data_IF_890382018349
#
_entry.id   IF_890382018349
#
_cell.length_a   1.000
_cell.length_b   1.000
_cell.length_c   1.000
_cell.angle_alpha   90.00
_cell.angle_beta   90.00
_cell.angle_gamma   90.00
#
_symmetry.space_group_name_H-M   'P 1'
#
loop_
_entity.id
_entity.type
_entity.pdbx_description
1 polymer ?
#
# COMPACT_ATOMS: atom_id res chain seq x y z
N UNK A 1 13.09 -17.07 7.19
CA UNK A 1 11.56 -17.00 6.69
C UNK A 1 10.58 -17.03 8.18
N UNK A 2 9.73 -15.82 7.82
CA UNK A 2 8.42 -15.39 8.92
C UNK A 2 7.74 -16.49 8.69
N UNK A 3 6.75 -16.92 9.64
CA UNK A 3 5.46 -17.55 9.60
C UNK A 3 4.41 -17.01 9.12
N UNK A 4 3.83 -17.23 7.77
CA UNK A 4 2.54 -16.38 7.33
C UNK A 4 1.71 -16.12 8.43
N UNK A 5 1.44 -16.58 9.10
CA UNK A 5 0.19 -16.65 10.24
C UNK A 5 0.97 -15.10 10.95
N UNK A 6 2.15 -14.66 11.06
CA UNK A 6 2.56 -13.46 11.92
C UNK A 6 2.73 -12.59 10.89
N UNK A 7 2.30 -12.15 9.39
CA UNK A 7 2.22 -11.48 8.68
C UNK A 7 0.59 -10.75 8.31
N UNK A 8 0.83 -8.97 8.56
CA UNK A 8 -0.20 -8.33 8.40
C UNK A 8 -0.22 -7.24 7.04
N UNK A 9 -1.06 -7.45 6.16
CA UNK A 9 -0.81 -6.71 5.00
C UNK A 9 -2.10 -5.55 5.42
N UNK A 10 -1.63 -4.49 5.14
CA UNK A 10 -2.42 -3.49 5.19
C UNK A 10 -2.17 -1.70 4.66
N UNK A 11 -3.49 -1.46 4.71
CA UNK A 11 -3.30 0.09 4.09
C UNK A 11 -4.31 0.81 5.01
N UNK A 12 -3.82 2.55 5.06
CA UNK A 12 -4.56 3.57 5.71
C UNK A 12 -5.10 4.44 5.05
N UNK A 13 -6.48 4.03 5.19
CA UNK A 13 -7.50 5.46 4.71
C UNK A 13 -8.15 6.18 5.14
N UNK A 14 -8.72 7.37 4.54
CA UNK A 14 -9.04 8.44 5.23
C UNK A 14 -9.55 9.50 4.42
N UNK A 15 -9.84 10.36 5.27
CA UNK A 15 -10.24 11.87 4.37
C UNK A 15 -9.02 12.78 4.30
N UNK A 16 -8.94 13.58 3.36
CA UNK A 16 -7.52 14.83 3.27
C UNK A 16 -7.98 15.32 4.90
N UNK A 17 -6.65 15.28 5.40
CA UNK A 17 -6.03 15.93 6.51
C UNK A 17 -6.70 15.34 7.83
N UNK A 18 -7.18 14.14 7.63
CA UNK A 18 -7.60 13.30 8.76
C UNK A 18 -6.42 12.93 9.75
N UNK A 19 -4.84 13.07 9.07
CA UNK A 19 -3.50 12.69 9.87
C UNK A 19 -3.51 11.26 9.12
N UNK A 20 -3.24 10.74 7.87
CA UNK A 20 -3.05 9.30 7.37
C UNK A 20 -1.56 9.50 7.72
N UNK A 21 -0.69 10.14 6.82
CA UNK A 21 0.73 10.41 6.55
C UNK A 21 1.18 10.47 8.30
N UNK A 22 0.77 11.10 9.05
CA UNK A 22 0.99 11.41 10.32
C UNK A 22 1.20 9.99 11.13
N UNK A 23 -0.07 9.49 11.11
CA UNK A 23 -0.34 8.19 11.74
C UNK A 23 0.49 7.08 11.02
N UNK A 24 1.27 7.03 9.99
CA UNK A 24 2.08 6.20 9.06
C UNK A 24 3.52 6.76 9.52
N UNK A 25 4.20 7.96 9.69
CA UNK A 25 4.98 8.22 10.25
C UNK A 25 5.18 7.44 11.73
N UNK A 26 4.13 7.46 12.71
CA UNK A 26 4.38 7.11 13.74
C UNK A 26 4.20 5.65 13.76
N UNK A 27 3.74 5.18 13.46
CA UNK A 27 3.94 3.64 13.48
C UNK A 27 5.34 2.89 13.17
N UNK A 28 5.61 3.77 12.47
CA UNK A 28 7.11 3.50 11.22
C UNK A 28 7.89 3.51 12.22
N UNK A 29 8.03 4.83 13.20
CA UNK A 29 8.68 5.03 14.73
C UNK A 29 8.65 4.41 15.56
N UNK A 30 7.19 3.83 15.94
CA UNK A 30 7.53 3.03 17.34
C UNK A 30 7.87 1.49 16.69
N UNK A 31 8.03 1.23 15.66
CA UNK A 31 8.18 -0.19 14.91
C UNK A 31 9.47 -0.20 15.02
N UNK A 32 10.79 1.09 15.28
CA UNK A 32 12.03 0.83 14.82
C UNK A 32 12.07 1.18 13.61
N UNK A 33 11.89 0.66 12.15
CA UNK A 33 11.71 0.56 10.89
C UNK A 33 12.76 1.95 10.11
N UNK A 34 12.80 2.71 10.90
CA UNK A 34 14.04 4.21 10.98
C UNK A 34 14.92 4.56 11.34
N UNK A 35 15.94 5.19 11.37
CA UNK A 35 16.56 5.77 12.44
C UNK A 35 15.95 7.55 12.88
N UNK A 36 15.58 7.68 14.03
CA UNK A 36 14.94 8.68 14.17
C UNK A 36 15.83 9.98 14.17
N UNK A 37 16.88 10.02 13.72
CA UNK A 37 17.77 11.24 13.58
C UNK A 37 17.48 11.50 11.77
N UNK A 38 16.94 10.98 11.38
CA UNK A 38 16.74 11.21 9.93
C UNK A 38 15.17 11.40 10.00
N UNK A 39 14.44 11.08 10.69
CA UNK A 39 13.17 11.65 10.57
C UNK A 39 12.69 12.93 10.05
N UNK A 40 12.11 12.78 8.94
CA UNK A 40 11.65 13.87 8.32
C UNK A 40 10.06 13.97 8.54
N UNK A 41 8.74 14.43 8.42
CA UNK A 41 7.38 14.82 8.55
C UNK A 41 7.25 14.42 6.96
N UNK A 42 6.49 13.33 6.77
CA UNK A 42 5.72 12.61 6.07
C UNK A 42 6.55 11.91 5.47
N UNK A 43 7.57 11.10 5.95
CA UNK A 43 8.74 10.40 5.58
C UNK A 43 8.04 9.32 4.28
N UNK A 44 6.65 8.91 3.83
CA UNK A 44 6.60 8.17 2.71
C UNK A 44 6.16 9.49 1.54
N UNK A 45 5.82 10.22 1.33
CA UNK A 45 5.45 11.27 0.70
C UNK A 45 6.57 11.86 -0.14
N UNK A 46 7.54 10.89 -0.95
CA UNK A 46 8.79 10.96 -1.72
C UNK A 46 8.59 12.22 -2.57
N UNK A 47 7.18 12.47 -3.32
CA UNK A 47 7.63 14.12 -3.96
C UNK A 47 7.53 15.68 -3.65
N UNK A 48 7.80 16.55 -4.17
CA UNK A 48 7.50 17.45 -3.80
C UNK A 48 6.59 17.83 -3.57
N UNK A 49 5.62 17.86 -4.66
CA UNK A 49 4.20 18.21 -4.70
C UNK A 49 3.54 17.67 -3.84
N UNK A 50 3.90 16.40 -3.08
CA UNK A 50 3.16 15.56 -1.98
C UNK A 50 3.31 16.66 -0.73
N UNK A 51 4.32 17.16 -0.42
CA UNK A 51 4.74 17.65 0.53
C UNK A 51 4.42 19.01 0.64
N UNK A 52 4.27 19.82 -0.58
CA UNK A 52 3.80 21.26 -0.93
C UNK A 52 2.11 21.36 -0.53
N UNK A 53 1.20 19.91 -1.15
CA UNK A 53 -0.19 19.85 -0.91
C UNK A 53 -0.71 19.59 0.30
N UNK A 54 0.52 18.40 0.55
CA UNK A 54 0.24 17.47 2.39
C UNK A 54 -0.94 17.03 1.92
N UNK A 55 -0.74 15.77 0.36
CA UNK A 55 -1.84 14.95 0.03
C UNK A 55 -0.16 13.79 -0.48
N UNK A 56 -0.81 12.36 -0.45
CA UNK A 56 -0.16 11.26 -1.13
C UNK A 56 -0.46 10.86 -2.40
N UNK A 57 0.11 11.16 -3.27
CA UNK A 57 -0.21 11.12 -4.80
C UNK A 57 0.22 9.07 -5.08
N UNK A 58 1.32 9.00 -4.77
CA UNK A 58 1.87 7.58 -5.29
C UNK A 58 1.56 6.78 -4.23
N UNK A 59 1.29 6.11 -3.83
CA UNK A 59 1.56 4.39 -3.62
C UNK A 59 2.69 4.19 -2.53
N UNK A 60 2.93 4.02 -1.47
CA UNK A 60 4.34 4.03 -1.24
C UNK A 60 3.90 2.42 -0.08
N UNK A 61 4.95 1.55 -0.47
CA UNK A 61 5.13 0.09 0.87
C UNK A 61 6.43 0.63 1.70
N UNK A 62 5.91 0.26 2.85
CA UNK A 62 6.98 -0.08 3.94
C UNK A 62 6.58 -1.77 4.58
N UNK A 63 7.37 -2.09 4.92
CA UNK A 63 7.75 -3.37 5.85
C UNK A 63 8.10 -3.15 7.36
N UNK A 64 7.21 -3.31 8.30
CA UNK A 64 7.91 -3.08 9.51
C UNK A 64 7.85 -4.45 10.30
N UNK A 65 8.68 -4.46 11.32
CA UNK A 65 8.97 -5.50 12.36
C UNK A 65 8.37 -4.88 13.71
N UNK A 66 7.56 -6.13 13.99
CA UNK A 66 6.74 -5.28 15.36
C UNK A 66 6.35 -6.51 16.43
N UNK A 67 7.16 -6.20 17.46
CA UNK A 67 7.22 -7.53 18.51
C UNK A 67 5.90 -7.05 19.40
N UNK A 68 4.68 -7.78 19.05
CA UNK A 68 3.06 -7.51 20.09
C UNK A 68 3.80 -7.60 21.79
N UNK A 69 2.13 -7.26 22.15
CA UNK A 69 1.87 -7.16 23.24
C UNK A 69 2.01 -8.58 24.19
N UNK A 70 1.93 -9.62 23.37
CA UNK A 70 1.77 -11.34 22.61
C UNK A 70 3.23 -11.91 22.91
N UNK A 71 3.85 -11.48 22.75
CA UNK A 71 5.73 -11.44 23.28
C UNK A 71 5.62 -12.16 21.57
N UNK A 72 5.24 -12.09 20.60
CA UNK A 72 5.75 -12.74 18.91
C UNK A 72 5.90 -11.42 17.90
N UNK A 73 6.93 -12.00 17.01
CA UNK A 73 7.18 -10.95 16.05
C UNK A 73 6.44 -10.74 14.84
N UNK A 74 5.83 -9.96 14.74
CA UNK A 74 5.26 -9.87 13.68
C UNK A 74 5.43 -8.99 12.36
N UNK A 75 5.34 -9.15 11.07
CA UNK A 75 5.73 -8.68 9.59
C UNK A 75 4.58 -7.85 9.44
N UNK A 76 4.66 -6.20 9.44
CA UNK A 76 3.39 -5.44 9.19
C UNK A 76 4.25 -4.59 7.90
N UNK A 77 3.44 -5.06 6.88
CA UNK A 77 3.22 -4.48 5.53
C UNK A 77 2.12 -3.13 5.45
N UNK A 78 2.82 -2.02 5.27
CA UNK A 78 2.11 -1.18 5.40
C UNK A 78 2.16 -0.47 3.96
N UNK A 79 1.06 -0.50 2.98
CA UNK A 79 0.79 -0.04 1.81
C UNK A 79 0.27 0.99 1.47
N UNK A 80 0.75 2.32 1.80
CA UNK A 80 0.03 4.01 2.04
C UNK A 80 -0.66 4.20 1.00
N UNK A 81 -1.61 4.82 0.62
CA UNK A 81 -2.61 5.26 -0.31
C UNK A 81 -3.05 6.59 -0.47
N UNK A 82 -3.27 6.88 -1.87
CA UNK A 82 -3.63 8.20 -1.69
C UNK A 82 -4.95 8.66 -1.16
N UNK A 83 -5.38 9.75 -0.24
CA UNK A 83 -6.60 9.68 0.43
C UNK A 83 -7.71 10.08 -0.65
N UNK A 84 -7.44 10.90 -2.05
CA UNK A 84 -8.11 11.76 -2.69
C UNK A 84 -8.70 11.18 -3.63
N UNK A 85 -9.70 11.63 -4.05
CA UNK A 85 -10.99 10.91 -4.69
C UNK A 85 -10.88 10.39 -6.04
N UNK A 86 -9.90 11.58 -6.56
CA UNK A 86 -9.35 11.62 -8.32
C UNK A 86 -8.45 10.39 -8.17
N UNK A 87 -7.93 9.59 -7.53
CA UNK A 87 -6.76 8.32 -6.96
C UNK A 87 -7.23 7.19 -6.75
N UNK A 88 -8.79 7.39 -6.75
CA UNK A 88 -9.74 5.75 -5.96
C UNK A 88 -9.36 4.14 -7.26
N UNK A 89 -8.17 4.59 -8.10
CA UNK A 89 -7.74 3.42 -9.14
C UNK A 89 -6.49 3.26 -8.31
N UNK A 90 -5.58 4.27 -8.04
CA UNK A 90 -4.47 3.61 -7.53
C UNK A 90 -5.13 2.90 -6.10
N UNK A 91 -5.68 3.74 -5.41
CA UNK A 91 -6.43 3.61 -3.90
C UNK A 91 -6.67 2.00 -3.91
N UNK A 92 -7.91 1.43 -4.75
CA UNK A 92 -8.02 0.27 -5.30
C UNK A 92 -7.34 -0.96 -5.79
N UNK A 93 -6.24 -0.75 -6.56
CA UNK A 93 -4.92 -1.42 -6.45
C UNK A 93 -4.22 -2.05 -4.98
N UNK A 94 -3.89 -0.97 -4.68
CA UNK A 94 -3.39 -1.10 -3.46
C UNK A 94 -3.87 -1.56 -2.12
N UNK A 95 -5.07 -2.14 -2.02
CA UNK A 95 -6.29 -2.35 -1.41
C UNK A 95 -6.58 -3.40 -1.39
N UNK A 96 -6.33 -4.21 -3.11
CA UNK A 96 -6.36 -5.66 -3.32
C UNK A 96 -4.80 -6.74 -2.85
N UNK A 97 -3.57 -5.11 -2.80
CA UNK A 97 -2.29 -5.83 -2.44
C UNK A 97 -2.77 -6.57 -0.19
N UNK A 98 -4.01 -6.33 0.44
CA UNK A 98 -4.00 -6.07 1.80
C UNK A 98 -4.80 -7.17 2.35
N UNK A 99 -5.09 -7.30 3.48
CA UNK A 99 -6.03 -8.09 4.46
C UNK A 99 -6.53 -7.27 4.99
N UNK A 100 -6.20 -5.77 4.92
CA UNK A 100 -7.16 -5.03 6.50
C UNK A 100 -7.08 -3.57 5.69
N UNK A 101 -7.76 -2.64 6.10
CA UNK A 101 -7.72 -1.03 5.75
C UNK A 101 -7.49 -0.68 7.77
N UNK A 102 -7.14 0.43 7.85
CA UNK A 102 -7.31 1.22 8.97
C UNK A 102 -7.95 2.67 8.66
N UNK A 103 -9.01 2.52 9.00
CA UNK A 103 -10.09 3.94 8.88
C UNK A 103 -9.60 4.99 9.82
N UNK A 104 -8.81 5.69 9.29
CA UNK A 104 -8.75 7.59 10.15
C UNK A 104 -9.70 7.97 10.14
N UNK A 105 -10.10 8.44 10.86
CA UNK A 105 -11.49 9.57 11.26
C UNK A 105 -10.81 10.52 11.88
N UNK A 106 -10.99 12.08 11.91
CA UNK A 106 -11.01 12.66 12.61
C UNK A 106 -11.85 12.95 13.85
N UNK A 107 -11.82 13.19 15.24
CA UNK A 107 -12.13 13.12 16.13
C UNK A 107 -13.26 14.46 16.31
N UNK A 108 -12.77 15.79 15.48
CA UNK A 108 -13.57 16.57 15.56
C UNK A 108 -14.58 16.99 14.22
N UNK A 109 -14.11 16.45 12.89
CA UNK A 109 -14.74 16.62 12.12
C UNK A 109 -15.73 15.63 11.62
N UNK A 110 -15.55 14.05 12.07
CA UNK A 110 -16.47 12.83 11.90
C UNK A 110 -16.61 12.41 10.72
N UNK A 111 -16.96 11.48 9.71
CA UNK A 111 -17.26 10.64 8.58
C UNK A 111 -17.40 12.05 7.67
N UNK A 112 -16.67 11.87 6.46
CA UNK A 112 -16.77 12.61 5.21
C UNK A 112 -16.84 12.35 3.83
N UNK A 113 -17.16 12.38 3.13
CA UNK A 113 -17.75 12.35 1.49
C UNK A 113 -16.77 11.06 1.13
N UNK A 114 -15.43 11.34 1.50
CA UNK A 114 -14.42 10.42 0.89
C UNK A 114 -14.02 9.41 1.78
N UNK A 115 -14.52 9.45 2.95
CA UNK A 115 -14.46 8.77 4.24
C UNK A 115 -15.00 7.42 3.71
N UNK A 116 -16.64 7.36 2.98
CA UNK A 116 -17.60 6.33 2.23
C UNK A 116 -16.81 5.76 1.22
N UNK A 117 -16.41 6.83 0.59
CA UNK A 117 -15.82 5.91 -0.82
C UNK A 117 -14.94 5.18 -0.75
N UNK A 118 -13.66 5.63 0.22
CA UNK A 118 -12.64 4.65 0.58
C UNK A 118 -13.18 3.31 1.43
N UNK A 119 -14.08 3.49 1.86
CA UNK A 119 -14.46 1.88 2.96
C UNK A 119 -15.44 1.53 2.17
N UNK A 120 -16.14 1.58 0.94
CA UNK A 120 -16.71 0.85 0.16
C UNK A 120 -15.67 0.47 -1.11
N UNK A 121 -14.61 0.85 -1.26
CA UNK A 121 -13.55 0.16 -2.14
C UNK A 121 -12.70 -0.75 -0.87
N UNK A 122 -12.28 -0.65 0.11
CA UNK A 122 -11.63 -1.66 1.22
C UNK A 122 -12.89 -2.71 1.06
N UNK A 123 -14.28 -2.39 0.97
CA UNK A 123 -15.36 -3.72 1.19
C UNK A 123 -15.43 -4.33 -0.47
N UNK A 124 -15.27 -3.88 -1.12
CA UNK A 124 -15.29 -4.18 -2.78
C UNK A 124 -13.88 -5.18 -2.95
N UNK A 125 -12.86 -5.14 -2.06
CA UNK A 125 -11.70 -6.16 -2.17
C UNK A 125 -11.31 -7.08 -0.90
N UNK A 126 -13.06 -7.04 0.03
CA UNK A 126 -12.81 -7.96 1.23
C UNK A 126 -11.97 -7.46 2.21
N UNK A 127 -11.65 -6.51 2.48
CA UNK A 127 -10.65 -5.97 3.78
C UNK A 127 -11.69 -6.38 4.97
N UNK A 128 -10.94 -6.35 5.94
CA UNK A 128 -11.26 -6.00 7.54
C UNK A 128 -10.85 -4.76 7.72
N UNK A 129 -12.19 -3.83 7.96
CA UNK A 129 -11.62 -2.21 8.32
C UNK A 129 -11.65 -1.98 10.03
N UNK A 130 -10.46 -1.64 10.39
CA UNK A 130 -10.68 -1.05 11.46
C UNK A 130 -10.64 0.35 11.95
N UNK A 131 -11.66 0.70 12.22
CA UNK A 131 -11.97 2.42 12.48
C UNK A 131 -10.53 2.84 13.86
N UNK A 132 -10.26 4.23 13.49
CA UNK A 132 -9.28 4.67 14.63
C UNK A 132 -10.05 6.14 14.48
N UNK A 133 -9.67 6.86 15.64
CA UNK A 133 -10.46 8.39 16.03
C UNK A 133 -8.78 8.72 16.59
N UNK A 134 -9.00 9.73 15.81
CA UNK A 134 -7.59 10.60 15.39
C UNK A 134 -8.01 11.52 15.43
N UNK A 135 -6.88 13.11 16.21
CA UNK A 135 -7.02 14.12 16.51
C UNK A 135 -7.47 14.07 18.00
N UNK A 136 -7.56 13.17 19.31
CA UNK A 136 -8.42 13.42 20.13
C UNK A 136 -7.55 14.53 20.89
N UNK A 137 -6.21 15.35 21.13
CA UNK A 137 -5.71 16.38 21.50
C UNK A 137 -6.22 17.53 21.12
N UNK A 138 -7.13 17.84 20.59
CA UNK A 138 -8.15 18.64 19.53
C UNK A 138 -9.28 19.41 20.75
N UNK A 139 -9.25 20.30 21.24
CA UNK A 139 -10.46 21.24 22.24
C UNK A 139 -11.58 20.27 21.52
N UNK A 140 -11.90 20.45 20.73
CA UNK A 140 -13.01 20.08 19.66
C UNK A 140 -12.98 18.86 19.54
N UNK A 141 -12.58 17.90 19.81
CA UNK A 141 -12.78 16.55 20.12
C UNK A 141 -13.91 16.06 20.26
N UNK A 142 -14.46 14.56 20.04
CA UNK A 142 -15.66 14.37 20.52
C UNK A 142 -15.85 12.63 20.14
N UNK A 143 -14.91 12.28 20.64
CA UNK A 143 -14.55 10.71 19.87
C UNK A 143 -16.12 10.04 20.12
N UNK A 144 -16.56 9.70 21.28
CA UNK A 144 -17.84 9.14 21.19
C UNK A 144 -18.82 9.31 20.63
N UNK A 145 -19.35 10.45 19.92
CA UNK A 145 -19.80 11.06 19.13
C UNK A 145 -19.77 10.36 17.92
N UNK A 146 -18.03 10.42 17.54
CA UNK A 146 -17.77 10.14 15.97
C UNK A 146 -17.76 8.28 16.36
N UNK A 147 -17.61 7.93 17.14
CA UNK A 147 -17.48 6.04 17.34
C UNK A 147 -18.92 6.00 16.81
N UNK A 148 -20.00 6.48 17.11
CA UNK A 148 -22.02 6.86 16.87
C UNK A 148 -22.19 6.55 15.22
N UNK A 149 -21.50 7.84 14.87
CA UNK A 149 -21.24 8.34 13.28
C UNK A 149 -21.11 7.30 12.43
N UNK A 150 -19.58 6.79 13.06
CA UNK A 150 -19.44 5.34 12.27
C UNK A 150 -20.68 4.09 12.13
N UNK A 151 -20.43 4.12 12.93
CA UNK A 151 -21.72 2.71 13.41
C UNK A 151 -22.79 3.07 12.92
N UNK A 152 -23.40 4.53 13.14
CA UNK A 152 -24.84 5.17 11.94
C UNK A 152 -24.83 4.82 10.35
N UNK A 153 -23.69 5.81 10.00
CA UNK A 153 -23.28 5.79 8.53
C UNK A 153 -22.47 4.91 7.89
N UNK A 154 -22.03 4.29 8.66
CA UNK A 154 -20.73 3.19 7.95
C UNK A 154 -21.38 1.80 8.61
N UNK A 155 -22.12 1.45 9.61
CA UNK A 155 -22.57 0.30 9.60
C UNK A 155 -21.49 -0.82 10.01
N UNK A 156 -19.91 0.00 10.81
CA UNK A 156 -19.27 -0.59 11.56
C UNK A 156 -18.83 -0.40 12.83
N UNK A 157 -18.26 -1.69 13.47
CA UNK A 157 -18.69 -1.40 14.85
C UNK A 157 -17.17 -0.56 15.36
N UNK A 158 -17.28 0.42 16.19
CA UNK A 158 -16.50 1.26 16.69
C UNK A 158 -16.63 1.42 17.73
N UNK A 159 -17.57 0.79 18.59
CA UNK A 159 -17.26 0.57 20.64
C UNK A 159 -15.85 0.35 20.38
N UNK A 160 -14.84 -0.19 20.44
CA UNK A 160 -13.15 -0.65 20.89
C UNK A 160 -12.30 0.42 19.94
N UNK A 161 -13.61 1.01 18.99
CA UNK A 161 -12.34 1.71 18.42
C UNK A 161 -10.79 2.48 18.80
N UNK A 162 -9.54 2.40 18.58
CA UNK A 162 -8.59 3.59 19.48
C UNK A 162 -8.87 4.82 19.22
N UNK A 163 -8.65 5.49 20.47
CA UNK A 163 -8.86 6.92 20.46
C UNK A 163 -7.05 7.67 20.17
N UNK A 164 -6.74 7.86 19.42
CA UNK A 164 -5.23 8.28 19.26
C UNK A 164 -5.11 9.87 19.08
N UNK A 165 -3.88 10.56 19.46
CA UNK A 165 -3.16 11.55 18.58
C UNK A 165 -2.15 10.99 17.78
N UNK A 166 -2.02 10.85 16.55
CA UNK A 166 -1.23 10.92 15.75
C UNK A 166 0.56 11.65 15.92
N UNK A 167 -0.61 12.79 16.33
CA UNK A 167 0.53 14.38 16.22
C UNK A 167 1.78 14.22 17.67
N UNK A 168 0.44 13.54 18.46
CA UNK A 168 1.33 13.72 19.94
C UNK A 168 1.93 12.37 20.67
N UNK A 169 1.20 11.30 19.30
CA UNK A 169 1.61 9.61 19.43
C UNK A 169 0.91 8.87 20.74
N UNK A 170 0.25 9.39 21.14
CA UNK A 170 -0.49 9.44 22.23
C UNK A 170 -1.90 7.75 21.66
N UNK A 171 -1.50 7.19 22.12
CA UNK A 171 -2.31 5.42 22.15
C UNK A 171 -2.47 5.24 20.54
N UNK A 172 -0.94 5.65 20.13
CA UNK A 172 -0.58 5.57 18.86
C UNK A 172 -0.19 3.66 18.70
N UNK A 173 0.25 2.61 19.81
CA UNK A 173 0.48 1.69 19.81
C UNK A 173 -0.60 0.99 20.17
N UNK A 174 -2.02 1.46 20.79
CA UNK A 174 -2.99 0.21 20.72
C UNK A 174 -3.20 0.08 18.99
N UNK A 175 -3.03 1.13 17.99
CA UNK A 175 -3.25 0.47 16.83
C UNK A 175 -2.58 -0.46 16.22
N UNK A 176 -1.48 -0.62 16.48
CA UNK A 176 -0.36 -1.57 16.28
C UNK A 176 -0.73 -2.92 16.97
N UNK A 177 -1.44 -2.67 17.84
CA UNK A 177 -2.27 -4.21 18.67
C UNK A 177 -3.37 -4.43 18.10
N UNK A 178 -4.35 -3.50 17.64
CA UNK A 178 -5.74 -3.71 17.01
C UNK A 178 -5.03 -4.31 15.55
N UNK A 179 -4.50 -3.74 14.44
CA UNK A 179 -3.78 -4.39 13.17
C UNK A 179 -3.06 -5.84 13.67
N UNK A 180 -2.34 -6.32 15.09
CA UNK A 180 -2.03 -7.86 14.83
C UNK A 180 -2.84 -8.66 14.87
N UNK A 181 -4.03 -7.86 16.51
CA UNK A 181 -5.16 -8.61 16.71
C UNK A 181 -6.25 -8.89 15.44
N UNK A 182 -7.13 -8.09 15.01
CA UNK A 182 -8.17 -7.80 13.86
C UNK A 182 -7.48 -8.03 12.50
N UNK A 183 -7.11 -7.61 11.84
CA UNK A 183 -5.97 -8.12 10.72
C UNK A 183 -6.13 -9.57 10.49
N UNK A 184 -6.62 -9.90 9.13
CA UNK A 184 -6.65 -11.61 9.32
C UNK A 184 -5.18 -11.72 8.79
N UNK A 185 -4.24 -12.50 8.79
CA UNK A 185 -2.98 -13.20 8.36
C UNK A 185 -3.20 -13.66 6.69
N UNK A 186 -2.03 -13.08 5.59
CA UNK A 186 -2.56 -13.51 4.38
C UNK A 186 -2.45 -15.09 4.20
N UNK A 187 -3.15 -15.53 3.44
CA UNK A 187 -3.87 -16.69 2.56
C UNK A 187 -3.05 -16.85 1.93
N UNK A 188 -2.21 -18.47 1.60
CA UNK A 188 -1.58 -18.75 0.31
C UNK A 188 -1.23 -20.22 1.05
N UNK A 189 -0.28 -20.82 -0.22
CA UNK A 189 0.22 -22.11 0.04
C UNK A 189 1.71 -21.78 -0.59
N UNK A 190 2.66 -22.26 -0.45
CA UNK A 190 4.17 -22.00 -0.81
C UNK A 190 4.59 -22.88 -1.32
N UNK A 191 3.75 -24.15 -1.58
CA UNK A 191 4.03 -25.48 -2.54
C UNK A 191 3.00 -25.29 -3.77
N UNK A 192 2.02 -24.57 -4.07
CA UNK A 192 1.32 -24.10 -5.36
C UNK A 192 2.09 -23.72 -6.22
N UNK A 193 1.80 -23.39 -7.16
CA UNK A 193 2.31 -22.75 -8.73
C UNK A 193 2.26 -21.05 -8.10
N UNK A 194 3.54 -20.26 -8.42
CA UNK A 194 3.62 -19.26 -8.24
C UNK A 194 2.36 -18.25 -8.91
N UNK A 195 1.85 -17.47 -7.82
CA UNK A 195 1.04 -16.41 -8.70
C UNK A 195 1.30 -15.12 -7.53
N UNK A 196 1.37 -13.85 -8.45
CA UNK A 196 1.76 -13.09 -7.65
C UNK A 196 0.74 -11.69 -8.37
N UNK A 197 0.64 -11.13 -7.53
CA UNK A 197 -0.15 -9.82 -8.43
C UNK A 197 0.27 -8.78 -8.35
N UNK A 198 0.51 -7.85 -9.52
CA UNK A 198 1.59 -6.69 -10.01
C UNK A 198 0.58 -5.22 -8.95
N UNK A 199 0.79 -4.21 -7.83
CA UNK A 199 0.02 -3.67 -7.53
C UNK A 199 0.37 -1.98 -7.80
N UNK A 200 1.40 -2.11 -8.22
CA UNK A 200 2.20 -1.01 -8.76
C UNK A 200 3.39 -1.34 -9.41
N UNK A 201 4.29 0.00 -10.27
CA UNK A 201 5.26 -0.33 -10.66
C UNK A 201 6.59 0.87 -10.63
N UNK A 202 7.83 0.90 -10.58
CA UNK A 202 8.38 2.52 -10.93
C UNK A 202 9.55 1.72 -11.61
N UNK A 203 9.99 2.90 -12.25
CA UNK A 203 11.57 2.74 -12.97
C UNK A 203 12.46 3.26 -12.19
N UNK A 204 13.65 2.07 -11.54
CA UNK A 204 14.81 2.68 -10.79
C UNK A 204 16.03 3.00 -11.72
N UNK A 205 16.87 3.93 -11.56
CA UNK A 205 18.00 4.47 -12.38
C UNK A 205 18.81 3.25 -12.40
N UNK A 206 19.17 2.03 -11.52
CA UNK A 206 20.09 1.04 -11.27
C UNK A 206 19.70 0.27 -11.23
N UNK A 207 18.15 -0.56 -11.19
CA UNK A 207 17.70 -2.12 -10.86
C UNK A 207 16.61 -2.27 -11.91
N UNK A 208 16.34 -0.60 -12.78
CA UNK A 208 15.66 -1.20 -13.78
C UNK A 208 14.15 -1.06 -13.59
N UNK A 209 13.48 -1.80 -14.19
CA UNK A 209 12.07 -1.63 -14.08
C UNK A 209 11.64 -2.20 -12.71
N UNK A 210 11.46 -2.20 -11.82
CA UNK A 210 10.54 -2.21 -10.95
C UNK A 210 9.49 -3.12 -10.77
N UNK A 211 8.48 -4.34 -10.45
CA UNK A 211 7.13 -4.17 -10.38
C UNK A 211 7.22 -4.22 -8.47
N UNK A 212 6.00 -3.91 -8.23
CA UNK A 212 6.11 -4.13 -6.70
C UNK A 212 4.65 -5.35 -7.08
N UNK A 213 4.93 -5.95 -6.17
CA UNK A 213 3.48 -7.68 -6.13
C UNK A 213 3.47 -7.76 -4.82
N UNK A 214 2.65 -8.58 -5.11
CA UNK A 214 2.30 -9.68 -3.95
C UNK A 214 1.68 -10.95 -3.96
N UNK A 215 2.61 -11.71 -3.14
CA UNK A 215 2.52 -13.22 -3.59
C UNK A 215 1.33 -13.99 -2.89
N UNK A 216 0.79 -14.18 -3.86
CA UNK A 216 -0.53 -15.50 -3.20
C UNK A 216 -0.15 -16.65 -2.54
N UNK A 217 0.20 -17.15 -3.89
CA UNK A 217 0.45 -18.73 -3.82
C UNK A 217 2.61 -18.79 -4.09
N UNK A 218 2.92 -19.88 -3.85
CA UNK A 218 4.23 -20.58 -4.08
C UNK A 218 5.37 -19.40 -3.76
N UNK A 219 6.25 -19.19 -4.49
CA UNK A 219 7.60 -18.37 -4.15
C UNK A 219 8.22 -17.62 -5.04
N UNK A 220 9.15 -16.68 -5.22
CA UNK A 220 9.93 -16.27 -6.27
C UNK A 220 11.28 -15.91 -5.76
N UNK A 221 12.17 -16.16 -6.94
CA UNK A 221 14.07 -15.66 -6.42
C UNK A 221 14.37 -15.34 -7.30
N UNK A 222 15.79 -14.70 -7.07
CA UNK A 222 16.91 -14.49 -8.24
C UNK A 222 16.60 -15.83 -8.92
N UNK A 223 17.06 -15.60 -10.28
CA UNK A 223 17.30 -16.41 -11.54
C UNK A 223 16.11 -17.46 -12.14
N UNK A 224 14.72 -16.86 -11.51
CA UNK A 224 13.57 -17.61 -11.75
C UNK A 224 13.12 -16.90 -12.94
N UNK A 225 12.48 -17.78 -13.90
CA UNK A 225 11.85 -17.09 -15.14
C UNK A 225 10.25 -16.70 -14.96
N UNK A 226 10.20 -15.80 -14.90
CA UNK A 226 8.66 -15.42 -14.66
C UNK A 226 7.92 -15.14 -15.91
N UNK A 227 6.65 -15.31 -16.18
CA UNK A 227 5.66 -15.26 -17.23
C UNK A 227 4.46 -14.15 -16.81
N UNK A 228 4.17 -13.22 -17.17
CA UNK A 228 3.12 -12.20 -17.37
C UNK A 228 2.13 -12.75 -18.39
N UNK A 229 0.94 -12.78 -17.47
CA UNK A 229 -0.07 -13.04 -18.11
C UNK A 229 -1.19 -12.39 -19.21
N UNK A 230 -0.93 -11.35 -18.65
CA UNK A 230 -1.56 -9.88 -19.86
C UNK A 230 -1.06 -10.22 -21.18
N UNK A 231 0.35 -9.78 -21.35
CA UNK A 231 1.37 -9.70 -22.52
C UNK A 231 1.89 -10.82 -23.17
N UNK A 232 1.86 -12.08 -22.19
CA UNK A 232 2.58 -13.18 -22.49
C UNK A 232 4.24 -12.93 -22.56
N UNK A 233 4.95 -12.29 -21.99
CA UNK A 233 6.16 -11.79 -22.10
C UNK A 233 6.49 -12.45 -20.96
N UNK A 234 8.41 -12.99 -20.97
CA UNK A 234 8.91 -13.66 -19.80
C UNK A 234 10.43 -12.97 -20.09
N UNK A 235 10.20 -12.90 -18.42
CA UNK A 235 11.39 -12.11 -17.65
C UNK A 235 12.46 -12.98 -16.75
N UNK A 236 13.59 -12.94 -16.87
CA UNK A 236 14.75 -13.33 -15.72
C UNK A 236 14.21 -12.21 -14.90
N UNK A 237 14.04 -13.22 -13.64
CA UNK A 237 14.10 -11.94 -11.89
C UNK A 237 15.68 -11.47 -11.52
N UNK A 238 16.23 -10.56 -11.65
CA UNK A 238 17.56 -10.17 -11.17
C UNK A 238 17.60 -10.08 -9.73
N UNK A 239 16.69 -9.67 -9.08
CA UNK A 239 16.35 -9.31 -7.82
C UNK A 239 15.13 -9.66 -6.97
N UNK A 240 14.74 -9.85 -6.14
CA UNK A 240 13.68 -9.41 -5.50
C UNK A 240 13.87 -9.22 -3.90
N UNK A 241 12.79 -8.48 -3.01
CA UNK A 241 13.34 -7.47 -1.80
C UNK A 241 11.97 -7.67 -1.30
N UNK A 242 12.20 -6.37 -0.50
CA UNK A 242 10.80 -6.04 0.57
C UNK A 242 11.51 -4.21 0.37
N UNK A 243 10.63 -3.87 0.81
CA UNK A 243 10.27 -1.94 0.89
C UNK A 243 10.58 -1.59 2.53
N UNK A 244 12.13 -1.21 2.55
CA UNK A 244 12.23 0.65 3.89
C UNK A 244 11.82 1.50 3.79
N UNK A 245 11.27 2.22 4.76
CA UNK A 245 11.59 3.84 4.63
C UNK A 245 12.49 4.13 3.38
N UNK A 246 12.35 5.17 2.71
CA UNK A 246 13.52 5.33 1.64
C UNK A 246 14.55 4.30 0.87
N UNK A 247 13.85 3.43 0.53
CA UNK A 247 14.42 2.49 -0.33
C UNK A 247 13.80 0.82 -0.37
N UNK A 248 14.96 0.11 -0.27
CA UNK A 248 14.85 -1.45 -0.85
C UNK A 248 15.56 -2.28 -0.24
N UNK A 249 15.50 -3.48 0.31
CA UNK A 249 16.52 -4.50 1.02
C UNK A 249 16.02 -6.02 0.54
N UNK A 250 17.51 -6.21 -0.62
CA UNK A 250 17.51 -7.62 -1.12
C UNK A 250 17.01 -8.71 -0.07
N UNK A 251 16.28 -9.27 -0.43
CA UNK A 251 15.72 -11.04 -0.23
C UNK A 251 16.33 -12.36 -0.68
N UNK A 252 16.35 -13.25 -0.05
CA UNK A 252 17.35 -14.50 -1.31
C UNK A 252 15.76 -14.71 -2.12
N UNK A 253 14.22 -15.00 -1.44
CA UNK A 253 13.09 -15.34 -1.63
C UNK A 253 11.57 -14.57 -1.46
N UNK A 254 11.37 -14.11 -2.24
CA UNK A 254 9.95 -13.99 -1.61
C UNK A 254 8.66 -14.74 -1.63
N UNK A 255 7.92 -15.13 -0.25
CA UNK A 255 6.87 -16.70 -0.71
C UNK A 255 5.55 -15.83 -0.23
N UNK A 256 4.86 -17.28 -0.17
CA UNK A 256 3.25 -16.89 -0.28
C UNK A 256 2.94 -15.73 0.94
N UNK A 257 2.36 -14.93 0.92
CA UNK A 257 1.62 -13.47 2.14
C UNK A 257 2.14 -12.64 2.05
N UNK A 258 3.83 -12.67 1.33
CA UNK A 258 4.50 -11.52 1.46
C UNK A 258 4.39 -10.17 0.31
N UNK A 259 4.31 -9.20 0.60
CA UNK A 259 4.57 -7.88 0.09
C UNK A 259 5.75 -6.99 -0.34
N UNK A 260 6.31 -7.58 -1.33
CA UNK A 260 7.42 -6.77 -1.69
C UNK A 260 7.92 -6.21 -3.16
N UNK A 261 9.18 -6.43 -4.04
CA UNK A 261 9.27 -6.34 -4.94
C UNK A 261 9.93 -6.83 -6.40
N UNK A 262 10.16 -7.26 -7.65
CA UNK A 262 10.65 -7.52 -7.89
C UNK A 262 11.04 -6.59 -9.36
N UNK A 263 13.29 -6.51 -9.47
CA UNK A 263 13.77 -6.54 -10.48
C UNK A 263 13.90 -7.34 -11.25
N UNK A 264 13.21 -7.20 -12.68
CA UNK A 264 13.32 -7.90 -13.44
C UNK A 264 13.73 -7.70 -14.69
N UNK A 265 14.30 -8.49 -15.85
CA UNK A 265 15.44 -7.68 -17.25
C UNK A 265 14.07 -7.58 -18.18
N UNK A 266 13.24 -6.72 -17.85
CA UNK A 266 12.46 -5.81 -18.25
C UNK A 266 13.19 -4.40 -18.57
N UNK A 267 13.32 -4.38 -19.44
CA UNK A 267 13.60 -3.28 -20.50
C UNK A 267 12.35 -1.48 -20.88
N UNK A 268 11.28 -1.72 -21.06
CA UNK A 268 10.39 -1.17 -21.06
C UNK A 268 9.36 -1.07 -19.89
N UNK A 269 8.89 -0.05 -18.73
CA UNK A 269 7.77 0.15 -17.87
C UNK A 269 6.62 -0.61 -18.78
N UNK A 270 6.18 0.14 -19.46
CA UNK A 270 5.27 -0.16 -20.43
C UNK A 270 5.04 -1.71 -20.87
N UNK A 271 6.08 -2.50 -20.44
CA UNK A 271 5.58 -4.32 -20.41
C UNK A 271 5.52 -4.95 -19.22
N UNK A 272 5.37 -3.68 -17.94
CA UNK A 272 4.53 -4.24 -16.52
C UNK A 272 3.38 -3.48 -16.87
N UNK A 273 2.03 -4.63 -16.69
CA UNK A 273 0.91 -4.19 -16.46
C UNK A 273 0.46 -3.84 -15.27
N UNK A 274 -0.08 -2.54 -14.40
CA UNK A 274 -0.26 -3.12 -12.88
C UNK A 274 -1.64 -3.82 -13.18
N UNK A 275 -1.98 -4.64 -12.33
CA UNK A 275 -2.96 -5.80 -11.98
C UNK A 275 -2.53 -6.98 -13.06
N UNK A 276 -1.99 -6.85 -13.34
CA UNK A 276 -1.26 -8.00 -13.60
C UNK A 276 -0.98 -8.97 -13.14
N UNK A 277 -0.92 -10.55 -13.93
CA UNK A 277 -0.44 -11.97 -12.86
C UNK A 277 0.68 -12.46 -13.38
N UNK A 278 1.99 -12.10 -12.09
CA UNK A 278 3.03 -13.19 -12.84
C UNK A 278 2.74 -13.96 -11.90
N UNK A 279 3.34 -15.61 -12.89
CA UNK A 279 3.84 -16.57 -12.40
C UNK A 279 4.84 -16.97 -12.86
N UNK A 280 5.52 -18.14 -12.55
CA UNK A 280 6.45 -18.65 -12.64
C UNK A 280 6.45 -19.56 -14.38
N UNK A 281 7.36 -19.79 -15.41
CA UNK A 281 7.30 -20.36 -16.68
C UNK A 281 7.17 -21.36 -16.61
N UNK A 282 7.91 -22.09 -15.87
CA UNK A 282 8.15 -23.85 -15.62
C UNK A 282 6.69 -24.64 -15.14
N UNK A 283 6.21 -23.75 -14.01
CA UNK A 283 4.54 -24.43 -13.56
C UNK A 283 3.77 -23.12 -12.94
N UNK A 284 3.55 -23.10 -14.99
CA UNK A 284 2.73 -21.43 -14.60
C UNK A 284 0.92 -21.71 -13.82
N UNK A 285 0.14 -21.23 -13.56
CA UNK A 285 -0.84 -21.07 -12.95
C UNK A 285 -1.91 -21.00 -14.25
N UNK A 286 -3.22 -21.22 -14.38
CA UNK A 286 -3.78 -21.44 -15.41
C UNK A 286 -4.94 -19.98 -15.47
N UNK A 287 -5.36 -19.51 -14.44
CA UNK A 287 -5.68 -18.36 -14.38
C UNK A 287 -5.49 -17.26 -13.92
N UNK A 288 -5.45 -15.95 -14.07
CA UNK A 288 -4.91 -15.11 -13.75
C UNK A 288 -5.82 -14.68 -12.37
N UNK A 289 -4.81 -14.32 -11.59
CA UNK A 289 -5.71 -13.67 -9.80
C UNK A 289 -6.77 -12.51 -10.61
N UNK A 290 -7.97 -12.38 -9.90
CA UNK A 290 -8.87 -11.72 -9.96
C UNK A 290 -7.99 -10.11 -9.99
N UNK A 291 -7.65 -9.47 -11.19
CA UNK A 291 -7.42 -8.13 -11.22
C UNK A 291 -7.82 -7.33 -11.17
N UNK A 292 -7.51 -5.98 -11.55
CA UNK A 292 -8.46 -4.63 -11.87
C UNK A 292 -9.26 -5.06 -13.24
N UNK A 293 -10.37 -4.24 -12.64
CA UNK A 293 -11.00 -3.93 -14.50
C UNK A 293 -10.30 -2.67 -15.27
N UNK A 294 -9.98 -2.97 -16.28
CA UNK A 294 -9.29 -1.83 -16.98
C UNK A 294 -9.76 -0.58 -17.32
N UNK A 295 -8.97 -0.05 -16.63
CA UNK A 295 -10.37 1.90 -16.22
C UNK A 295 -9.79 2.58 -18.00
N UNK A 296 -11.21 3.18 -18.28
CA UNK A 296 -11.38 3.78 -19.35
C UNK A 296 -10.62 4.86 -19.13
N UNK A 297 -9.80 5.39 -20.18
CA UNK A 297 -9.68 6.60 -19.94
C UNK A 297 -10.48 7.94 -20.00
N UNK A 298 -10.99 8.63 -18.85
CA UNK A 298 -11.83 9.51 -19.25
C UNK A 298 -11.78 11.05 -19.49
N UNK A 299 -10.59 11.53 -19.59
CA UNK A 299 -9.82 12.75 -19.80
C UNK A 299 -8.79 12.63 -20.47
N UNK A 300 -9.25 13.27 -21.70
CA UNK A 300 -7.70 13.72 -22.69
C UNK A 300 -7.13 15.00 -22.61
N UNK A 301 -6.22 15.18 -22.44
CA UNK A 301 -5.46 16.69 -22.90
C UNK A 301 -4.56 16.66 -23.85
N UNK A 302 -4.57 17.71 -24.77
CA UNK A 302 -3.37 18.02 -25.68
C UNK A 302 -2.67 18.73 -24.92
N UNK A 303 -1.19 18.29 -24.61
CA UNK A 303 0.07 18.72 -24.27
C UNK A 303 0.65 19.41 -25.20
N UNK A 304 1.69 20.83 -25.21
CA UNK A 304 1.65 21.16 -26.46
C UNK A 304 3.17 22.12 -25.88
N UNK A 305 4.04 22.19 -26.18
CA UNK A 305 5.29 23.20 -25.99
C UNK A 305 5.41 24.64 -25.79
N UNK A 306 5.70 25.30 -25.44
CA UNK A 306 5.12 27.03 -25.04
C UNK A 306 6.17 27.53 -26.70
N UNK A 307 7.31 26.99 -26.69
CA UNK A 307 7.69 26.88 -27.81
C UNK A 307 7.68 25.63 -29.33
N UNK A 308 7.62 26.04 -30.46
CA UNK A 308 7.41 24.77 -31.26
C UNK A 308 8.86 23.68 -31.06
N UNK A 309 10.21 24.78 -31.13
CA UNK A 309 11.67 23.77 -31.06
C UNK A 309 11.63 23.04 -29.97
N UNK A 310 10.69 22.98 -28.99
CA UNK A 310 11.01 22.10 -27.62
C UNK A 310 9.65 20.87 -28.00
N UNK A 311 9.37 20.61 -29.59
CA UNK A 311 8.47 19.46 -29.42
C UNK A 311 8.98 18.23 -28.97
N UNK A 312 10.34 17.95 -29.76
CA UNK A 312 11.29 16.38 -29.66
C UNK A 312 11.05 16.30 -28.15
N UNK A 313 11.83 17.25 -27.29
CA UNK A 313 11.87 17.29 -25.72
C UNK A 313 10.76 16.59 -24.95
N UNK A 314 9.66 17.70 -25.18
CA UNK A 314 7.99 17.20 -24.73
C UNK A 314 7.86 15.78 -24.95
N UNK A 315 7.98 15.24 -26.22
CA UNK A 315 7.82 14.03 -26.54
C UNK A 315 8.29 13.26 -25.98
N UNK A 316 9.84 13.19 -25.68
CA UNK A 316 10.71 12.19 -24.99
C UNK A 316 10.48 12.45 -23.71
N UNK A 317 9.53 13.29 -23.25
CA UNK A 317 9.79 13.68 -21.51
C UNK A 317 8.56 12.47 -21.26
N UNK A 318 7.22 12.66 -22.58
CA UNK A 318 5.99 11.76 -22.36
C UNK A 318 5.68 10.21 -22.70
N UNK A 319 7.31 10.03 -23.39
CA UNK A 319 7.04 8.46 -23.15
C UNK A 319 7.88 7.73 -22.25
#
# INVERSE_FOLDING_TARGET
>A
MYKQENIRNFSIIAHIDHGKSTLADRLIQLTGSFDERKMQNQLLDNMEIERERGITIKSQSVRMKYIAKDGKEYILNLIDTPGHVDFNYEVSRSLAACEGAVLVVDAAQGVEAQTLANVYLALDNNLEILPVINKIDLPSARPDEIKKEIEDVIGLDASNAPCISAKTGLNVEDVLEDIVKNVPSPKGDINKPTSCLIFDSVYDNYEGALAFVRVFDGKLKSGDIIYTMSNKKEYEIVSVGYFKPGGYIKSDELCAGEVGYIAASIKNLSDIRVGDTITLKNNPVKEPLHGYKEVKSMVYSGIFPADGSDYEELKEALE
#
